data_IF_786079757220
#
_entry.id   IF_786079757220
#
_cell.length_a   1.000
_cell.length_b   1.000
_cell.length_c   1.000
_cell.angle_alpha   90.00
_cell.angle_beta   90.00
_cell.angle_gamma   90.00
#
_symmetry.space_group_name_H-M   'P 1'
#
loop_
_entity.id
_entity.type
_entity.pdbx_description
1 polymer ?
#
# COMPACT_ATOMS: atom_id res chain seq x y z
N UNK A 1 -3.34 -1.74 -19.03
CA UNK A 1 -4.06 -2.51 -17.88
C UNK A 1 -3.02 -3.70 -16.70
N UNK A 2 -3.10 -4.71 -17.65
CA UNK A 2 -2.25 -5.54 -16.80
C UNK A 2 -1.26 -5.22 -15.94
N UNK A 3 -0.22 -4.14 -16.70
CA UNK A 3 0.86 -3.83 -15.53
C UNK A 3 0.78 -3.10 -14.86
N UNK A 4 -0.60 -2.48 -14.62
CA UNK A 4 -1.18 -1.84 -13.38
C UNK A 4 -1.63 -2.59 -12.27
N UNK A 5 -2.00 -3.74 -12.91
CA UNK A 5 -2.70 -4.36 -11.93
C UNK A 5 -1.79 -5.43 -11.39
N UNK A 6 -0.33 -5.54 -12.10
CA UNK A 6 0.66 -6.54 -11.90
C UNK A 6 1.45 -5.80 -10.41
N UNK A 7 1.58 -4.33 -11.06
CA UNK A 7 2.46 -3.29 -9.93
C UNK A 7 1.16 -3.30 -8.66
N UNK A 8 -0.16 -3.06 -8.61
CA UNK A 8 -0.89 -2.60 -7.55
C UNK A 8 -1.00 -3.92 -6.84
N UNK A 9 -0.64 -5.30 -7.34
CA UNK A 9 -0.33 -6.57 -6.27
C UNK A 9 0.50 -6.91 -5.83
N UNK A 10 1.98 -6.75 -6.55
CA UNK A 10 3.09 -6.85 -5.77
C UNK A 10 3.66 -5.73 -4.98
N UNK A 11 3.24 -4.71 -4.91
CA UNK A 11 3.96 -3.85 -3.80
C UNK A 11 2.98 -3.14 -2.66
N UNK A 12 2.27 -1.53 -3.26
CA UNK A 12 1.25 -1.25 -2.42
C UNK A 12 0.15 -0.54 -3.16
N UNK A 13 -0.63 -1.68 -3.48
CA UNK A 13 -2.19 -1.53 -4.12
C UNK A 13 -2.26 -0.30 -4.81
N UNK A 14 -2.98 0.50 -4.44
CA UNK A 14 -3.53 1.88 -5.15
C UNK A 14 -2.01 3.29 -5.17
N UNK A 15 -0.92 3.23 -4.25
CA UNK A 15 0.10 4.00 -4.23
C UNK A 15 0.94 3.10 -5.52
N UNK A 16 0.85 2.31 -5.48
CA UNK A 16 2.11 1.50 -6.63
C UNK A 16 1.17 1.96 -8.12
N UNK A 17 -0.13 2.16 -8.20
CA UNK A 17 -0.96 2.06 -9.40
C UNK A 17 -0.76 3.71 -9.50
N UNK A 18 -0.83 4.39 -8.72
CA UNK A 18 -1.10 6.05 -8.97
C UNK A 18 0.44 6.49 -9.59
N UNK A 19 1.45 5.88 -8.62
CA UNK A 19 2.98 6.25 -9.33
C UNK A 19 3.43 5.79 -10.39
N UNK A 20 2.66 4.85 -11.34
CA UNK A 20 3.25 3.62 -12.18
C UNK A 20 2.56 4.31 -13.35
N UNK A 21 1.34 4.72 -13.26
CA UNK A 21 0.22 4.85 -13.99
C UNK A 21 0.67 6.53 -15.18
N UNK A 22 1.26 7.39 -14.56
CA UNK A 22 1.93 8.79 -15.51
C UNK A 22 3.25 8.20 -16.32
N UNK A 23 3.76 6.78 -15.98
CA UNK A 23 4.66 6.61 -16.47
C UNK A 23 4.51 5.86 -17.82
N UNK A 24 3.47 4.88 -17.56
CA UNK A 24 3.24 4.06 -18.90
C UNK A 24 2.22 5.24 -19.45
N UNK A 25 1.77 6.31 -18.98
CA UNK A 25 0.44 6.41 -20.07
C UNK A 25 -0.82 6.22 -19.85
N UNK A 26 -0.86 5.71 -18.70
CA UNK A 26 -2.60 4.67 -18.62
C UNK A 26 -3.39 6.21 -18.62
N UNK A 27 -4.67 5.03 -19.13
CA UNK A 27 -6.13 5.80 -19.45
C UNK A 27 -6.58 5.96 -18.11
N UNK A 28 -7.63 7.26 -17.80
CA UNK A 28 -8.39 7.21 -16.34
C UNK A 28 -8.85 6.11 -16.28
N UNK A 29 -9.39 5.67 -17.28
CA UNK A 29 -10.64 3.97 -16.98
C UNK A 29 -9.25 3.02 -16.75
N UNK A 30 -8.42 2.82 -17.03
CA UNK A 30 -7.41 1.89 -16.76
C UNK A 30 -7.22 2.20 -14.90
N UNK A 31 -6.87 3.11 -14.35
CA UNK A 31 -6.55 3.42 -13.41
C UNK A 31 -7.61 3.18 -12.41
N UNK A 32 -8.88 3.76 -12.98
CA UNK A 32 -9.99 3.52 -11.86
C UNK A 32 -10.21 2.32 -12.04
N UNK A 33 -10.07 1.46 -12.71
CA UNK A 33 -10.30 -0.07 -12.90
C UNK A 33 -9.53 -0.85 -11.87
N UNK A 34 -8.04 -0.54 -12.47
CA UNK A 34 -7.18 -1.42 -11.60
C UNK A 34 -7.12 -0.76 -9.31
N UNK A 35 -7.32 0.13 -9.73
CA UNK A 35 -7.42 0.55 -8.19
C UNK A 35 -8.94 0.09 -7.24
N UNK A 36 -10.14 0.25 -7.91
CA UNK A 36 -11.64 -0.14 -7.88
C UNK A 36 -10.77 -2.08 -7.57
N UNK A 37 -10.23 -2.81 -8.45
CA UNK A 37 -10.17 -4.00 -8.46
C UNK A 37 -9.24 -4.57 -6.99
N UNK A 38 -7.63 -3.72 -7.02
CA UNK A 38 -7.43 -4.08 -6.06
C UNK A 38 -8.18 -3.57 -4.84
N UNK A 39 -9.05 -2.47 -4.21
CA UNK A 39 -9.41 -2.47 -3.33
C UNK A 39 -10.37 -3.14 -2.62
N UNK A 40 -11.51 -4.06 -3.72
CA UNK A 40 -12.50 -4.60 -3.76
C UNK A 40 -11.85 -5.88 -2.90
N UNK A 41 -11.30 -6.82 -3.93
CA UNK A 41 -10.07 -8.13 -3.42
C UNK A 41 -9.93 -7.24 -2.12
N UNK A 42 -8.51 -6.65 -1.70
CA UNK A 42 -8.30 -6.40 -0.53
C UNK A 42 -9.12 -6.14 0.70
N UNK A 43 -10.47 -5.20 0.42
CA UNK A 43 -11.20 -5.13 1.84
C UNK A 43 -12.14 -6.46 1.90
N UNK A 44 -11.97 -8.18 1.15
CA UNK A 44 -12.48 -9.14 1.16
C UNK A 44 -11.13 -9.72 2.04
N UNK A 45 -10.39 -9.95 1.54
CA UNK A 45 -8.89 -10.43 2.01
C UNK A 45 -8.52 -9.44 3.76
N UNK A 46 -9.22 -8.55 3.31
CA UNK A 46 -9.23 -8.01 5.02
C UNK A 46 -9.79 -8.44 6.30
N UNK A 47 -11.25 -8.49 5.59
CA UNK A 47 -12.26 -9.32 6.64
C UNK A 47 -12.34 -11.20 6.47
N UNK A 48 -11.25 -11.77 5.84
CA UNK A 48 -11.10 -13.04 5.87
C UNK A 48 -10.00 -13.80 5.95
N UNK A 49 -8.82 -12.69 5.64
CA UNK A 49 -7.68 -13.51 6.24
C UNK A 49 -7.49 -13.56 7.81
N UNK A 50 -7.61 -12.40 8.50
CA UNK A 50 -7.59 -12.94 10.13
C UNK A 50 -8.09 -14.24 10.20
N UNK A 51 -8.87 -15.31 10.34
CA UNK A 51 -9.34 -15.81 10.60
C UNK A 51 -8.80 -16.96 9.56
N UNK A 52 -8.88 -17.08 8.53
CA UNK A 52 -8.07 -18.10 7.65
C UNK A 52 -6.45 -18.24 8.41
N UNK A 53 -6.11 -17.00 8.50
CA UNK A 53 -4.35 -17.22 8.93
C UNK A 53 -4.02 -17.69 10.37
N UNK A 54 -5.40 -17.56 11.24
CA UNK A 54 -5.52 -18.13 12.44
C UNK A 54 -5.57 -19.70 12.73
N UNK A 55 -6.75 -20.20 11.54
CA UNK A 55 -6.78 -21.38 11.38
C UNK A 55 -5.63 -22.06 11.04
N UNK A 56 -5.22 -21.50 10.09
CA UNK A 56 -3.96 -22.81 9.30
C UNK A 56 -2.22 -21.94 10.32
N UNK A 57 -2.14 -21.04 10.69
CA UNK A 57 -1.32 -21.12 11.19
C UNK A 57 -1.26 -21.40 13.07
N UNK A 58 -2.02 -21.72 13.62
CA UNK A 58 -2.21 -22.54 14.65
C UNK A 58 -2.45 -21.09 15.81
N UNK A 59 -2.56 -19.62 15.42
CA UNK A 59 -2.49 -18.64 16.39
C UNK A 59 -0.80 -18.22 16.58
N UNK A 60 -0.20 -18.79 15.92
CA UNK A 60 1.25 -18.41 15.73
C UNK A 60 0.96 -16.05 15.28
N UNK A 61 1.37 -15.49 16.77
CA UNK A 61 1.72 -14.09 15.90
C UNK A 61 2.31 -13.44 14.79
N UNK A 62 4.16 -14.00 14.75
CA UNK A 62 4.88 -14.07 13.67
C UNK A 62 4.39 -14.31 12.32
N UNK A 63 3.92 -15.41 12.00
CA UNK A 63 3.44 -16.41 10.75
C UNK A 63 2.39 -15.80 10.11
N UNK A 64 1.64 -15.14 10.97
CA UNK A 64 0.12 -14.41 11.11
C UNK A 64 0.16 -13.32 10.50
N UNK A 65 1.10 -12.23 11.45
CA UNK A 65 1.67 -11.06 10.92
C UNK A 65 2.47 -10.99 9.45
N UNK A 66 3.19 -11.76 9.36
CA UNK A 66 4.24 -11.79 7.68
C UNK A 66 2.90 -12.41 6.90
N UNK A 67 1.94 -13.25 7.17
CA UNK A 67 1.23 -13.65 5.98
C UNK A 67 0.31 -12.53 5.98
N UNK A 68 -0.54 -11.70 6.63
CA UNK A 68 -1.08 -10.57 6.59
C UNK A 68 -0.19 -9.51 5.84
N UNK A 69 0.81 -8.93 6.51
CA UNK A 69 1.62 -7.87 5.83
C UNK A 69 1.93 -8.25 4.40
N UNK A 70 2.37 -9.57 4.04
CA UNK A 70 2.56 -10.10 2.76
C UNK A 70 1.07 -9.99 1.09
N UNK A 71 -0.04 -10.62 2.15
CA UNK A 71 -0.74 -11.17 1.23
C UNK A 71 -1.72 -10.01 1.08
N UNK A 72 -1.72 -8.98 1.83
CA UNK A 72 -2.80 -8.02 1.74
C UNK A 72 -2.18 -6.39 1.10
N UNK A 73 -2.61 -6.26 -0.14
CA UNK A 73 -2.02 -5.08 -0.74
C UNK A 73 -1.97 -3.42 -0.32
N UNK A 74 -3.17 -3.13 0.51
CA UNK A 74 -3.09 -2.00 0.33
C UNK A 74 -2.81 -1.50 1.93
N UNK A 75 -1.89 -0.82 2.89
CA UNK A 75 -1.54 -0.44 3.84
C UNK A 75 -2.36 -0.71 4.58
N UNK A 76 -3.72 0.46 4.70
CA UNK A 76 -4.47 0.34 5.40
C UNK A 76 -5.54 -0.56 5.58
N UNK A 77 -5.39 -1.50 4.84
CA UNK A 77 -6.43 -3.26 5.06
C UNK A 77 -5.51 -3.74 5.93
N UNK A 78 -3.75 -3.98 5.61
CA UNK A 78 -3.02 -4.64 6.91
C UNK A 78 -3.23 -4.02 8.23
N UNK A 79 -3.25 -2.67 8.42
CA UNK A 79 -3.35 -2.20 9.59
C UNK A 79 -4.74 -2.42 10.33
N UNK A 80 -6.32 -2.80 9.13
CA UNK A 80 -7.18 -2.92 10.18
C UNK A 80 -7.11 -4.37 10.05
N UNK A 81 -6.28 -4.98 9.34
CA UNK A 81 -7.01 -7.08 9.56
C UNK A 81 -6.24 -7.60 10.95
N UNK A 82 -4.89 -6.20 10.69
CA UNK A 82 -4.03 -6.50 11.99
C UNK A 82 -5.25 -6.27 12.94
N UNK A 83 -5.54 -5.04 13.23
CA UNK A 83 -5.97 -4.55 14.35
C UNK A 83 -7.38 -5.75 14.35
N UNK A 84 -8.08 -6.33 13.28
CA UNK A 84 -9.23 -7.26 13.24
C UNK A 84 -8.70 -8.52 14.10
N UNK A 85 -7.69 -9.23 14.05
CA UNK A 85 -7.46 -10.52 14.40
C UNK A 85 -6.59 -9.84 16.00
N UNK A 86 -5.83 -8.90 16.20
CA UNK A 86 -5.87 -8.11 17.67
C UNK A 86 -7.04 -8.41 18.40
N UNK A 87 -8.15 -7.59 18.25
CA UNK A 87 -9.31 -7.52 19.17
C UNK A 87 -10.16 -8.60 18.78
N UNK A 88 -9.57 -9.87 18.10
CA UNK A 88 -11.06 -11.20 18.02
C UNK A 88 -10.09 -11.91 19.20
N UNK A 89 -8.20 -12.38 18.84
CA UNK A 89 -7.91 -13.06 19.56
C UNK A 89 -6.83 -12.66 20.19
N UNK A 90 -6.67 -11.62 20.22
CA UNK A 90 -5.84 -10.83 21.79
C UNK A 90 -4.44 -10.69 21.38
N UNK A 91 -4.14 -10.65 20.48
CA UNK A 91 -2.64 -10.30 19.78
C UNK A 91 -2.60 -8.97 19.34
N UNK A 92 -1.68 -7.95 20.13
CA UNK A 92 -1.25 -6.99 19.67
C UNK A 92 0.34 -6.84 18.79
N UNK A 93 0.84 -8.32 19.04
CA UNK A 93 2.16 -8.55 18.20
C UNK A 93 1.79 -8.95 16.92
N UNK A 94 1.05 -9.27 16.16
CA UNK A 94 0.21 -9.79 14.83
C UNK A 94 0.32 -8.35 14.01
N UNK A 95 -0.80 -7.56 15.02
CA UNK A 95 -0.61 -5.95 14.26
C UNK A 95 0.52 -5.27 13.50
N UNK A 96 1.38 -5.57 14.56
CA UNK A 96 2.98 -5.13 15.10
C UNK A 96 3.82 -5.42 13.28
N UNK A 97 3.40 -6.74 13.99
CA UNK A 97 4.66 -7.25 12.24
C UNK A 97 4.22 -7.62 11.33
N UNK A 98 2.68 -7.43 11.09
CA UNK A 98 1.87 -7.25 9.79
C UNK A 98 1.91 -6.07 9.33
N UNK A 99 2.36 -4.65 9.86
CA UNK A 99 2.51 -3.35 9.86
C UNK A 99 3.51 -2.88 9.34
N UNK A 100 4.90 -3.49 10.21
CA UNK A 100 6.18 -3.64 9.75
C UNK A 100 6.82 -4.24 8.56
N UNK A 101 6.20 -5.46 8.26
CA UNK A 101 6.54 -6.27 7.02
C UNK A 101 5.67 -5.90 5.79
N UNK A 102 4.49 -4.87 5.92
CA UNK A 102 4.21 -4.16 4.70
C UNK A 102 5.00 -2.93 4.34
N UNK A 103 5.64 -2.12 6.13
CA UNK A 103 6.66 -1.41 5.33
C UNK A 103 7.56 -1.49 4.82
N UNK A 104 8.81 -2.69 4.92
CA UNK A 104 9.67 -3.02 4.54
C UNK A 104 9.11 -3.90 2.67
N UNK A 105 7.91 -3.95 2.98
CA UNK A 105 7.53 -4.28 1.29
C UNK A 105 7.17 -3.12 0.29
N UNK A 106 6.84 -2.17 0.97
CA UNK A 106 6.44 -0.78 0.29
C UNK A 106 7.73 0.24 0.06
N UNK A 107 9.01 -0.08 0.58
CA UNK A 107 10.62 -0.04 -0.04
C UNK A 107 11.07 0.06 -1.26
N UNK A 108 10.31 -1.35 -1.87
CA UNK A 108 10.51 -1.95 -2.90
C UNK A 108 10.52 -1.03 -4.11
N UNK A 109 9.12 -0.37 -3.64
CA UNK A 109 8.31 1.12 -4.84
C UNK A 109 9.86 1.64 -5.42
N UNK A 110 10.58 1.90 -4.99
CA UNK A 110 12.36 2.18 -5.27
C UNK A 110 12.79 1.76 -6.37
N UNK A 111 12.78 0.40 -6.79
CA UNK A 111 13.31 0.04 -7.42
C UNK A 111 11.87 -0.44 -8.27
N UNK A 112 11.06 -1.28 -8.46
CA UNK A 112 10.26 -1.42 -8.59
C UNK A 112 9.77 -0.54 -9.89
N UNK A 113 9.73 1.04 -9.26
CA UNK A 113 8.97 2.09 -10.13
C UNK A 113 9.95 1.99 -11.49
N UNK A 114 11.24 2.35 -11.05
CA UNK A 114 12.51 2.56 -12.54
C UNK A 114 12.33 1.14 -13.26
N UNK A 115 12.22 -0.01 -12.78
CA UNK A 115 12.24 -1.14 -13.35
C UNK A 115 11.10 -1.15 -14.45
N UNK A 116 10.00 -1.18 -14.18
CA UNK A 116 8.51 -0.86 -14.93
C UNK A 116 8.70 0.08 -15.69
N UNK A 117 9.68 1.26 -15.67
CA UNK A 117 9.32 2.13 -16.86
C UNK A 117 10.66 1.80 -17.62
N UNK A 118 11.27 1.55 -17.15
CA UNK A 118 12.44 0.71 -18.41
C UNK A 118 12.06 0.01 -19.06
N UNK A 119 11.38 -1.25 -18.16
CA UNK A 119 10.62 -2.41 -18.91
C UNK A 119 9.82 -2.03 -20.07
N UNK A 120 8.91 -1.18 -19.99
CA UNK A 120 7.59 -0.61 -20.52
C UNK A 120 8.22 0.19 -21.70
N UNK A 121 9.26 1.23 -21.59
CA UNK A 121 10.56 2.00 -22.60
C UNK A 121 10.64 1.29 -23.13
N UNK A 122 11.44 0.11 -22.95
CA UNK A 122 12.06 -0.82 -23.83
C UNK A 122 11.32 -1.42 -25.07
N UNK A 123 9.57 -1.60 -25.01
CA UNK A 123 8.83 -2.02 -26.27
C UNK A 123 9.00 -1.18 -27.21
N UNK A 124 9.03 0.73 -27.03
CA UNK A 124 8.28 1.63 -26.93
C UNK A 124 8.79 2.25 -28.45
N UNK A 125 9.10 2.65 -29.90
CA UNK A 125 9.61 3.00 -30.66
C UNK A 125 9.92 5.18 -30.24
N UNK A 126 11.23 5.10 -30.09
CA UNK A 126 11.74 6.54 -29.45
C UNK A 126 11.24 7.89 -29.16
N UNK A 127 9.74 7.92 -29.88
CA UNK A 127 9.55 9.19 -29.40
C UNK A 127 9.16 9.89 -28.18
N UNK A 128 9.06 9.18 -26.46
CA UNK A 128 8.62 10.04 -25.29
C UNK A 128 9.60 9.00 -23.94
N UNK A 129 11.16 9.42 -24.83
CA UNK A 129 12.00 9.62 -23.56
C UNK A 129 11.34 9.91 -22.11
N UNK A 130 10.96 9.49 -21.07
CA UNK A 130 10.39 10.19 -20.11
C UNK A 130 11.87 10.06 -19.29
N UNK A 131 11.92 11.08 -18.63
CA UNK A 131 13.44 11.26 -17.50
C UNK A 131 13.49 11.00 -16.73
N UNK A 132 14.20 9.34 -16.57
CA UNK A 132 13.92 8.77 -15.20
C UNK A 132 13.87 9.35 -14.04
N UNK A 133 14.69 10.68 -13.74
CA UNK A 133 14.41 11.98 -12.71
C UNK A 133 13.06 11.95 -12.26
N UNK A 134 11.96 12.33 -13.50
CA UNK A 134 10.92 13.00 -13.15
C UNK A 134 10.00 11.47 -12.50
N UNK A 135 10.07 10.49 -13.28
CA UNK A 135 9.41 9.14 -12.40
C UNK A 135 10.18 8.70 -11.17
N UNK A 136 10.81 9.42 -10.60
CA UNK A 136 11.15 9.25 -9.05
C UNK A 136 10.38 9.71 -8.18
N UNK A 137 9.86 8.11 -7.71
CA UNK A 137 9.03 8.79 -6.40
C UNK A 137 9.53 9.26 -5.37
N UNK A 138 9.23 10.58 -5.71
CA UNK A 138 9.93 11.97 -4.27
C UNK A 138 9.54 11.39 -2.94
N UNK A 139 7.94 11.02 -2.52
CA UNK A 139 7.67 10.48 -1.03
C UNK A 139 8.33 9.58 -0.79
N UNK A 140 9.39 8.45 -1.66
CA UNK A 140 10.48 7.35 -0.98
C UNK A 140 11.45 7.96 -0.34
N UNK A 141 12.03 9.28 -0.76
CA UNK A 141 12.98 10.06 0.52
C UNK A 141 12.26 10.62 1.58
N UNK A 142 11.10 11.29 1.25
CA UNK A 142 10.47 11.99 2.39
C UNK A 142 10.03 10.61 3.50
N UNK A 143 10.06 9.41 3.05
CA UNK A 143 9.59 8.73 3.74
C UNK A 143 11.06 7.72 4.77
N UNK A 144 11.97 7.75 4.04
CA UNK A 144 13.18 7.43 4.37
C UNK A 144 13.80 8.81 5.61
N UNK A 145 13.57 9.57 5.10
CA UNK A 145 14.18 10.66 6.11
C UNK A 145 13.80 10.46 7.32
N UNK A 146 12.24 10.69 7.26
CA UNK A 146 11.29 10.46 8.61
C UNK A 146 11.63 8.96 9.29
N UNK A 147 11.92 7.79 9.01
CA UNK A 147 12.91 7.03 9.16
C UNK A 147 13.95 7.19 10.05
N UNK A 148 14.84 7.92 9.66
CA UNK A 148 16.12 8.32 9.67
C UNK A 148 15.95 9.84 10.83
N UNK A 149 15.19 10.22 10.82
CA UNK A 149 14.82 11.59 12.44
C UNK A 149 13.68 10.96 12.92
N UNK A 150 13.33 9.92 12.87
CA UNK A 150 12.34 8.92 14.26
C UNK A 150 13.25 7.94 14.49
N UNK A 151 14.56 7.26 13.94
CA UNK A 151 15.16 6.88 15.07
C UNK A 151 16.73 7.50 15.39
N UNK A 152 17.39 8.89 14.61
CA UNK A 152 17.54 9.31 15.66
C UNK A 152 17.41 10.67 16.70
N UNK A 153 15.47 10.77 16.86
CA UNK A 153 14.94 11.22 17.71
C UNK A 153 14.67 10.30 18.89
N UNK A 154 14.61 9.04 18.64
CA UNK A 154 14.58 8.03 19.91
C UNK A 154 15.72 7.91 20.40
N UNK A 155 16.86 7.62 19.87
CA UNK A 155 18.22 7.73 20.26
C UNK A 155 18.54 9.08 21.09
N UNK A 156 18.14 10.09 20.57
CA UNK A 156 18.76 11.12 21.43
C UNK A 156 17.50 12.21 22.51
N UNK A 157 16.21 11.82 22.58
CA UNK A 157 14.87 12.30 23.08
C UNK A 157 15.27 11.50 24.05
N UNK A 158 15.42 9.59 24.01
CA UNK A 158 14.78 8.87 24.87
C UNK A 158 15.60 9.41 26.48
N UNK A 159 16.92 9.72 26.18
CA UNK A 159 18.07 10.35 27.22
C UNK A 159 17.13 11.58 27.77
N UNK A 160 16.46 12.18 27.76
CA UNK A 160 16.12 13.54 28.12
C UNK A 160 14.38 12.93 28.57
N UNK A 161 14.26 13.26 30.03
CA UNK A 161 13.02 13.23 30.29
C UNK A 161 11.64 14.53 30.08
N UNK A 162 11.55 14.88 28.94
CA UNK A 162 10.77 15.53 28.42
C UNK A 162 10.29 14.87 27.58
N UNK A 163 8.62 14.50 28.33
CA UNK A 163 7.93 13.64 27.25
C UNK A 163 7.36 14.83 25.71
N UNK A 164 7.75 15.75 25.63
CA UNK A 164 7.76 16.57 24.48
C UNK A 164 8.18 15.70 23.31
N UNK A 165 9.41 14.60 22.96
CA UNK A 165 9.47 13.83 21.74
C UNK A 165 8.22 13.05 21.70
N UNK A 166 7.64 12.15 22.48
CA UNK A 166 6.71 11.33 22.59
C UNK A 166 5.29 11.92 22.36
N UNK A 167 4.96 13.07 22.74
CA UNK A 167 4.00 13.47 22.67
C UNK A 167 3.65 13.93 21.22
N UNK A 168 4.85 15.07 20.70
CA UNK A 168 5.08 15.16 19.13
C UNK A 168 5.03 14.21 18.24
N UNK A 169 5.01 12.74 18.48
CA UNK A 169 5.36 11.81 17.73
C UNK A 169 4.29 11.18 17.73
N UNK A 170 3.43 11.02 19.38
CA UNK A 170 1.73 10.66 18.93
C UNK A 170 0.80 11.92 18.63
N UNK A 171 1.16 13.01 18.05
CA UNK A 171 -0.09 13.85 17.58
C UNK A 171 0.88 13.28 15.74
N UNK A 172 2.08 13.31 15.60
CA UNK A 172 1.92 12.84 14.21
C UNK A 172 1.35 11.72 13.80
N UNK A 173 1.60 10.57 14.69
CA UNK A 173 0.34 9.04 14.11
C UNK A 173 -0.86 9.43 14.48
N UNK A 174 -1.41 10.22 15.22
CA UNK A 174 -2.91 10.44 14.95
C UNK A 174 -3.15 11.60 13.90
N UNK A 175 -2.37 12.50 12.86
CA UNK A 175 -2.81 13.09 12.38
C UNK A 175 -2.49 11.97 10.94
N UNK A 176 -1.23 11.43 10.53
CA UNK A 176 -1.39 10.71 9.74
C UNK A 176 -2.50 9.10 9.76
N UNK A 177 -3.19 8.83 10.74
CA UNK A 177 -4.05 8.90 11.02
C UNK A 177 -5.65 8.98 10.03
N UNK A 178 -5.97 9.99 10.34
CA UNK A 178 -6.90 10.99 9.75
C UNK A 178 -6.49 11.37 8.27
N UNK A 179 -5.46 12.02 8.39
CA UNK A 179 -5.26 11.77 6.53
C UNK A 179 -5.09 10.11 5.80
N UNK A 180 -4.70 9.42 6.38
CA UNK A 180 -4.77 8.28 5.86
C UNK A 180 -6.46 7.76 5.26
N UNK A 181 -7.08 8.17 6.79
CA UNK A 181 -8.86 7.86 6.71
C UNK A 181 -8.96 8.77 5.31
N UNK A 182 -8.67 10.06 5.31
CA UNK A 182 -9.77 10.85 4.21
C UNK A 182 -9.11 10.56 2.94
N UNK A 183 -7.64 10.16 3.00
CA UNK A 183 -7.17 9.99 1.53
C UNK A 183 -8.06 8.25 0.83
N UNK A 184 -8.38 7.21 2.01
CA UNK A 184 -8.98 6.76 1.88
C UNK A 184 -10.41 6.51 1.13
N UNK A 185 -11.23 7.36 2.21
CA UNK A 185 -12.50 7.60 1.76
C UNK A 185 -12.72 8.73 0.30
N UNK A 186 -11.74 9.53 0.06
CA UNK A 186 -11.98 10.27 -0.94
C UNK A 186 -11.67 9.30 -2.23
N UNK A 187 -10.29 8.12 -2.26
CA UNK A 187 -10.11 7.04 -3.36
C UNK A 187 -11.63 6.88 -3.45
N UNK A 188 -12.65 5.73 -1.82
CA UNK A 188 -13.64 5.41 -2.42
C UNK A 188 -14.64 6.07 -3.18
N UNK A 189 -15.32 7.37 -2.65
CA UNK A 189 -15.94 8.43 -3.42
C UNK A 189 -15.41 8.30 -4.81
N UNK A 190 -14.39 8.40 -5.12
CA UNK A 190 -14.14 8.73 -6.39
C UNK A 190 -13.58 7.59 -7.56
N UNK A 191 -14.28 6.46 -6.72
CA UNK A 191 -14.69 5.11 -7.68
C UNK A 191 -16.13 4.98 -8.30
N UNK A 192 -16.00 5.37 -9.63
CA UNK A 192 -17.42 4.80 -9.80
C UNK A 192 -17.79 3.49 -10.46
N UNK A 193 -18.57 2.98 -9.27
CA UNK A 193 -19.03 1.59 -9.66
C UNK A 193 -19.55 1.29 -10.94
N UNK A 194 -20.60 1.96 -11.43
CA UNK A 194 -21.22 1.54 -12.41
C UNK A 194 -19.79 1.85 -13.94
N UNK A 195 -19.00 2.22 -13.60
CA UNK A 195 -17.71 1.82 -14.32
C UNK A 195 -16.95 0.85 -14.57
N UNK A 196 -16.61 0.00 -13.19
CA UNK A 196 -16.34 -1.12 -12.46
C UNK A 196 -17.28 -2.56 -13.23
N UNK A 197 -18.75 -2.25 -12.90
CA UNK A 197 -19.55 -3.21 -13.87
C UNK A 197 -19.60 -3.16 -15.14
N UNK A 198 -19.46 -2.03 -15.93
CA UNK A 198 -19.33 -1.97 -17.41
C UNK A 198 -18.72 -2.76 -18.06
N UNK A 199 -17.28 -2.92 -17.28
CA UNK A 199 -15.82 -3.60 -18.06
C UNK A 199 -16.19 -5.30 -17.44
N UNK A 200 -17.17 -5.34 -16.40
CA UNK A 200 -17.24 -6.53 -16.50
C UNK A 200 -18.15 -7.41 -17.73
N UNK A 201 -19.02 -6.67 -18.38
CA UNK A 201 -20.21 -7.20 -19.30
C UNK A 201 -20.00 -7.23 -20.25
N UNK A 202 -18.59 -6.39 -20.63
CA UNK A 202 -18.08 -6.13 -21.81
C UNK A 202 -16.92 -6.95 -22.57
N UNK A 203 -16.63 -7.49 -21.24
CA UNK A 203 -15.52 -8.48 -21.61
C UNK A 203 -15.88 -9.90 -21.65
N UNK A 204 -16.99 -10.41 -21.40
CA UNK A 204 -17.79 -11.56 -22.17
C UNK A 204 -18.80 -11.17 -23.46
N UNK A 205 -18.57 -10.00 -24.20
CA UNK A 205 -19.08 -9.74 -25.59
C UNK A 205 -17.96 -9.69 -26.61
N UNK A 206 -17.02 -10.39 -26.29
CA UNK A 206 -15.63 -10.18 -27.27
C UNK A 206 -14.63 -11.55 -27.04
N UNK A 207 -15.44 -12.28 -26.40
CA UNK A 207 -14.91 -13.79 -26.35
C UNK A 207 -15.32 -14.87 -27.67
#
# INVERSE_FOLDING_TARGET
MAYLISIGSTVCGTTAIMATAPVIGAKKNEISYAVANITLFGIISMLVYPYFANLYFKGDPLLIGLFLGTSIHETSQVAAAGLIYDQQFNSPETLNIATVTKLIRNTFLVIMIPLFAFLYNRGQTKEKKYSIIKIFPYFVLGFVMMIVIRNLGDQFFTISETGIWSSTVENIKSLSRISLTMAMAAIGLSTNLKAVSYTHLRAHETG
#
